data_IF_140695332202
#
_entry.id   IF_140695332202
#
_cell.length_a   1.000
_cell.length_b   1.000
_cell.length_c   1.000
_cell.angle_alpha   90.00
_cell.angle_beta   90.00
_cell.angle_gamma   90.00
#
_symmetry.space_group_name_H-M   'P 1'
#
loop_
_entity.id
_entity.type
_entity.pdbx_description
1 polymer ?
#
# COMPACT_ATOMS: atom_id res chain seq x y z
N UNK A 1 7.04 15.21 -1.87
CA UNK A 1 6.16 14.63 -1.10
C UNK A 1 7.64 13.92 -0.05
N UNK A 2 8.22 14.73 1.61
CA UNK A 2 9.23 14.51 1.98
C UNK A 2 9.01 13.16 2.34
N UNK A 3 10.33 11.86 2.50
CA UNK A 3 11.01 11.61 3.31
C UNK A 3 12.22 10.38 2.86
N UNK A 4 13.05 10.47 3.32
CA UNK A 4 14.39 9.75 3.25
C UNK A 4 14.33 8.26 2.04
N UNK A 5 13.55 7.42 1.77
CA UNK A 5 13.25 6.24 1.15
C UNK A 5 13.70 6.80 -0.81
N UNK A 6 12.69 8.00 -0.62
CA UNK A 6 12.59 8.35 -2.05
C UNK A 6 13.97 9.59 -2.72
N UNK A 7 15.00 9.66 -1.74
CA UNK A 7 16.17 9.74 -1.75
C UNK A 7 17.41 9.30 -2.49
N UNK A 8 17.02 7.78 -1.56
CA UNK A 8 18.19 6.76 -2.10
C UNK A 8 17.80 6.47 -3.48
N UNK A 9 16.52 6.15 -4.07
CA UNK A 9 16.01 5.88 -5.22
C UNK A 9 16.00 6.94 -6.20
N UNK A 10 15.81 7.85 -5.97
CA UNK A 10 15.88 8.88 -7.52
C UNK A 10 17.32 9.15 -7.94
N UNK A 11 18.21 8.88 -6.97
CA UNK A 11 19.74 9.52 -7.18
C UNK A 11 19.87 7.86 -8.63
N UNK A 12 19.79 6.87 -8.53
CA UNK A 12 19.67 5.54 -9.44
C UNK A 12 19.21 5.82 -10.70
N UNK A 13 18.15 6.40 -10.76
CA UNK A 13 17.05 6.34 -11.95
C UNK A 13 17.69 7.52 -12.91
N UNK A 14 17.96 9.56 -12.07
CA UNK A 14 18.27 10.18 -13.13
C UNK A 14 19.80 9.66 -13.67
N UNK A 15 20.33 9.21 -13.15
CA UNK A 15 22.01 8.88 -13.76
C UNK A 15 21.85 8.10 -15.06
N UNK A 16 21.10 7.30 -14.86
CA UNK A 16 20.35 6.44 -16.36
C UNK A 16 20.11 6.62 -17.59
N UNK A 17 18.92 7.68 -16.62
CA UNK A 17 18.15 9.08 -18.03
C UNK A 17 19.29 10.05 -18.43
N UNK A 18 20.28 10.38 -17.74
CA UNK A 18 21.06 11.15 -18.90
C UNK A 18 22.02 10.76 -19.55
N UNK A 19 21.94 8.94 -19.76
CA UNK A 19 22.70 8.55 -20.65
C UNK A 19 21.74 7.76 -21.91
N UNK A 20 20.52 8.42 -22.00
CA UNK A 20 19.24 8.30 -23.01
C UNK A 20 18.71 7.18 -23.18
N UNK A 21 17.93 6.08 -21.72
CA UNK A 21 17.44 4.95 -21.54
C UNK A 21 16.22 6.11 -20.70
N UNK A 22 14.96 5.70 -21.45
CA UNK A 22 13.78 6.19 -20.57
C UNK A 22 13.31 4.79 -19.88
N UNK A 23 12.95 4.92 -18.34
CA UNK A 23 12.52 4.27 -17.07
C UNK A 23 11.92 4.72 -16.67
N UNK A 24 10.22 4.09 -16.21
CA UNK A 24 9.29 4.60 -15.36
C UNK A 24 9.77 4.47 -13.79
N UNK A 25 8.77 5.66 -13.33
CA UNK A 25 9.19 5.48 -11.63
C UNK A 25 8.13 4.93 -11.17
N UNK A 26 8.85 3.55 -10.41
CA UNK A 26 7.84 2.57 -10.25
C UNK A 26 7.31 2.58 -8.56
N UNK A 27 8.37 3.56 -7.98
CA UNK A 27 8.13 3.98 -6.35
C UNK A 27 7.09 4.20 -5.44
N UNK A 28 6.44 3.18 -4.71
CA UNK A 28 5.30 3.15 -3.80
C UNK A 28 5.67 4.11 -2.59
N UNK A 29 5.33 5.29 -2.04
CA UNK A 29 5.51 5.43 -0.74
C UNK A 29 4.50 4.74 0.23
N UNK A 30 5.32 4.80 1.14
CA UNK A 30 4.41 3.83 2.80
C UNK A 30 3.89 4.91 3.84
N UNK A 31 3.01 4.88 4.70
CA UNK A 31 2.99 5.94 5.49
C UNK A 31 2.76 5.13 6.80
N UNK A 32 2.93 5.83 7.96
CA UNK A 32 2.82 5.12 9.36
C UNK A 32 2.56 6.19 9.96
N UNK A 33 1.72 6.33 11.11
CA UNK A 33 1.92 7.00 12.33
C UNK A 33 0.81 6.09 13.45
N UNK A 34 1.63 6.63 14.71
CA UNK A 34 0.68 5.82 16.02
C UNK A 34 -0.08 6.74 16.63
N UNK A 35 -1.15 6.15 17.04
CA UNK A 35 -2.53 6.79 17.39
C UNK A 35 -2.69 5.79 18.54
N UNK A 36 -1.94 5.94 19.79
CA UNK A 36 -2.01 5.10 20.87
C UNK A 36 -1.78 3.24 21.20
N UNK A 37 -2.04 2.35 21.63
CA UNK A 37 -2.11 1.49 21.13
C UNK A 37 -2.63 0.72 20.09
N UNK A 38 -2.54 1.36 18.50
CA UNK A 38 -2.82 1.05 17.54
C UNK A 38 -2.07 1.25 16.27
N UNK A 39 -1.55 0.23 15.91
CA UNK A 39 -0.20 0.31 14.73
C UNK A 39 -0.67 0.49 13.80
N UNK A 40 -0.21 0.94 12.41
CA UNK A 40 -0.99 0.22 11.39
C UNK A 40 0.22 0.66 10.30
N UNK A 41 -0.20 -0.25 9.29
CA UNK A 41 1.18 -0.07 8.43
C UNK A 41 0.32 -0.08 7.29
N UNK A 42 1.30 0.86 6.03
CA UNK A 42 0.37 1.10 4.54
C UNK A 42 1.52 1.35 3.59
N UNK A 43 1.02 0.62 2.51
CA UNK A 43 1.55 0.51 1.03
C UNK A 43 0.25 1.26 -0.17
N UNK A 44 1.27 2.45 -0.82
CA UNK A 44 0.62 2.91 -2.05
C UNK A 44 0.04 3.83 -1.42
N UNK A 45 -1.27 4.41 -2.46
CA UNK A 45 -2.21 5.55 -2.55
C UNK A 45 -2.97 5.29 -1.57
N UNK A 46 -2.73 6.68 -0.94
CA UNK A 46 -3.94 6.60 0.48
C UNK A 46 -4.87 7.72 -0.03
N UNK A 47 -5.12 8.08 -1.00
CA UNK A 47 -6.59 9.36 -1.21
C UNK A 47 -7.78 8.84 -0.51
N UNK A 48 -8.38 10.00 0.09
CA UNK A 48 -9.63 9.86 0.21
C UNK A 48 -10.60 10.29 -0.90
N UNK A 49 -9.86 10.37 -1.78
CA UNK A 49 -10.26 10.34 -3.54
C UNK A 49 -10.96 9.52 -4.24
N UNK A 50 -10.21 8.25 -3.53
CA UNK A 50 -10.38 6.52 -3.89
C UNK A 50 -11.46 6.17 -3.59
N UNK A 51 -12.38 5.18 -4.10
CA UNK A 51 -13.24 4.43 -3.51
C UNK A 51 -12.15 3.32 -2.39
N UNK A 52 -13.08 3.14 -1.43
CA UNK A 52 -12.88 2.66 -0.21
C UNK A 52 -13.85 1.46 0.13
N UNK A 53 -13.00 -0.09 0.12
CA UNK A 53 -13.63 -1.29 0.29
C UNK A 53 -12.88 -1.66 2.17
N UNK A 54 -13.61 -2.22 2.98
CA UNK A 54 -13.01 -2.61 4.51
C UNK A 54 -13.33 -3.66 4.94
N UNK A 55 -12.12 -4.74 4.82
CA UNK A 55 -12.43 -5.56 5.66
C UNK A 55 -12.05 -5.89 7.36
N UNK A 56 -13.01 -6.46 8.24
CA UNK A 56 -12.76 -6.58 9.37
C UNK A 56 -12.37 -8.11 10.22
N UNK A 57 -11.45 -8.08 10.68
CA UNK A 57 -11.63 -9.60 11.51
C UNK A 57 -12.22 -9.10 12.96
N UNK A 58 -11.25 -8.20 13.55
CA UNK A 58 -12.48 -7.12 14.61
C UNK A 58 -13.18 -5.87 14.07
N UNK A 59 -14.02 -5.51 14.50
CA UNK A 59 -14.61 -4.29 13.71
C UNK A 59 -13.84 -3.21 14.86
N UNK A 60 -13.51 -2.36 13.84
CA UNK A 60 -12.60 -1.14 13.98
C UNK A 60 -11.41 -1.38 14.73
N UNK A 61 -11.20 -2.56 15.20
CA UNK A 61 -9.79 -3.23 16.02
C UNK A 61 -9.11 -3.95 15.05
N UNK A 62 -9.00 -5.07 14.25
CA UNK A 62 -8.24 -5.22 13.19
C UNK A 62 -8.85 -5.33 12.00
N UNK A 63 -8.34 -5.22 11.29
CA UNK A 63 -8.69 -5.45 9.77
C UNK A 63 -7.88 -4.10 8.35
N UNK A 64 -8.17 -4.52 7.14
CA UNK A 64 -7.50 -4.13 6.23
C UNK A 64 -8.43 -3.08 5.58
N UNK A 65 -8.02 -1.62 4.63
CA UNK A 65 -8.61 -0.92 4.21
C UNK A 65 -8.03 -0.73 2.66
N UNK A 66 -8.71 -1.23 1.96
CA UNK A 66 -8.12 -1.33 0.31
C UNK A 66 -8.72 0.26 -0.20
N UNK A 67 -8.12 1.27 -0.93
CA UNK A 67 -8.07 1.93 -1.24
C UNK A 67 -8.04 1.75 -3.23
N UNK A 68 -8.89 1.50 -3.79
CA UNK A 68 -8.85 1.39 -5.60
C UNK A 68 -9.39 2.55 -6.24
N UNK A 69 -9.49 2.43 -7.91
CA UNK A 69 -9.34 3.04 -8.99
C UNK A 69 -9.89 2.05 -10.00
N UNK A 70 -10.59 2.20 -10.70
CA UNK A 70 -10.82 1.33 -11.93
C UNK A 70 -10.82 0.01 -11.50
N UNK A 71 -11.18 -0.34 -10.54
CA UNK A 71 -11.32 -1.54 -10.05
C UNK A 71 -9.84 -2.22 -9.56
N UNK A 72 -8.66 -1.38 -9.59
CA UNK A 72 -7.28 -1.91 -9.41
C UNK A 72 -6.73 -1.61 -8.01
N UNK A 73 -6.46 -2.20 -7.12
CA UNK A 73 -6.00 -1.87 -5.66
C UNK A 73 -4.91 -0.92 -6.28
N UNK A 74 -5.30 0.51 -5.37
CA UNK A 74 -4.03 1.61 -5.52
C UNK A 74 -3.41 1.79 -4.23
N UNK A 75 -3.93 1.73 -3.13
CA UNK A 75 -3.55 1.79 -1.59
C UNK A 75 -3.76 0.31 -0.77
N UNK A 76 -3.27 0.27 0.41
CA UNK A 76 -3.61 -0.83 1.61
C UNK A 76 -3.61 -0.10 2.48
N UNK A 77 -4.45 0.00 3.42
CA UNK A 77 -4.03 0.42 4.90
C UNK A 77 -4.40 -0.92 5.89
N UNK A 78 -3.20 -1.62 6.76
CA UNK A 78 -3.28 -2.56 7.19
C UNK A 78 -3.76 -1.98 8.86
N UNK A 79 -4.73 -1.99 10.05
CA UNK A 79 -5.14 -1.93 11.39
C UNK A 79 -4.62 -2.88 11.78
N UNK A 80 -3.58 -2.90 13.10
CA UNK A 80 -2.72 -3.64 13.84
C UNK A 80 -2.77 -5.15 12.98
N UNK A 81 -2.68 -5.02 11.74
CA UNK A 81 -2.42 -6.24 11.21
C UNK A 81 -0.71 -6.31 10.54
N UNK A 82 -0.23 -7.31 10.99
CA UNK A 82 1.54 -6.55 11.10
C UNK A 82 2.07 -7.52 10.27
N UNK A 83 3.17 -7.46 9.92
CA UNK A 83 4.15 -8.85 9.24
C UNK A 83 3.35 -9.05 7.62
N UNK A 84 2.44 -8.48 7.27
CA UNK A 84 1.83 -9.04 5.71
C UNK A 84 2.47 -7.75 4.62
N UNK A 85 3.47 -6.73 4.95
CA UNK A 85 3.64 -5.77 3.98
C UNK A 85 4.06 -6.29 2.71
N UNK A 86 4.60 -7.33 2.56
CA UNK A 86 4.91 -8.38 1.09
C UNK A 86 3.95 -8.72 0.54
N UNK A 87 2.87 -9.06 0.45
CA UNK A 87 1.94 -9.92 0.50
C UNK A 87 1.05 -8.37 -0.03
N UNK A 88 0.70 -7.54 0.78
CA UNK A 88 -0.25 -6.22 0.74
C UNK A 88 0.48 -5.74 -0.53
N UNK A 89 2.14 -5.53 -0.95
CA UNK A 89 2.68 -5.12 -2.15
C UNK A 89 2.11 -5.85 -3.55
N UNK A 90 2.16 -7.20 -3.32
CA UNK A 90 1.85 -7.49 -4.13
C UNK A 90 0.06 -7.82 -4.85
N UNK A 91 -0.50 -7.18 -3.75
CA UNK A 91 -2.16 -6.68 -4.43
C UNK A 91 -2.49 -5.61 -4.98
N UNK A 92 -0.71 -5.02 -4.87
CA UNK A 92 -1.06 -3.39 -5.49
C UNK A 92 -1.00 -3.54 -6.93
N UNK A 93 -2.27 -3.45 -7.89
CA UNK A 93 -2.44 -3.30 -9.21
C UNK A 93 -3.59 -4.36 -9.19
N UNK A 94 -3.81 -5.03 -8.17
CA UNK A 94 -4.35 -6.53 -8.46
C UNK A 94 -6.25 -5.96 -8.64
N UNK A 95 -7.48 -7.04 -9.30
CA UNK A 95 -8.32 -5.91 -8.95
C UNK A 95 -8.99 -6.28 -7.79
N UNK A 96 -9.72 -5.54 -7.22
CA UNK A 96 -10.46 -5.11 -5.97
C UNK A 96 -11.35 -6.26 -5.99
N UNK A 97 -11.99 -6.91 -6.69
CA UNK A 97 -13.04 -8.17 -6.98
C UNK A 97 -12.58 -9.29 -6.40
N UNK A 98 -11.53 -9.50 -6.07
CA UNK A 98 -10.67 -10.66 -5.22
C UNK A 98 -11.04 -10.63 -3.78
N UNK A 99 -11.39 -9.60 -3.31
CA UNK A 99 -11.16 -8.72 -1.88
C UNK A 99 -11.44 -10.08 -0.99
N UNK A 100 -12.61 -11.21 -1.03
CA UNK A 100 -12.54 -12.10 -0.39
C UNK A 100 -11.45 -12.70 -0.14
N UNK A 101 -10.36 -13.17 -1.58
CA UNK A 101 -9.26 -13.42 -1.39
C UNK A 101 -8.18 -13.08 -0.39
N UNK A 102 -7.84 -12.09 -0.41
CA UNK A 102 -7.04 -11.18 0.02
C UNK A 102 -7.35 -10.82 1.88
N UNK A 103 -8.46 -10.81 1.78
CA UNK A 103 -9.43 -11.04 3.46
C UNK A 103 -8.70 -12.09 4.12
N UNK A 104 -8.74 -13.56 3.20
CA UNK A 104 -8.17 -14.68 3.80
C UNK A 104 -6.55 -14.77 4.09
N UNK A 105 -5.76 -14.21 2.84
CA UNK A 105 -4.35 -14.14 2.80
C UNK A 105 -3.73 -12.87 4.17
N UNK A 106 -4.75 -12.07 4.35
CA UNK A 106 -3.93 -10.64 5.22
C UNK A 106 -4.48 -10.93 6.65
N UNK A 107 -5.80 -11.46 6.70
CA UNK A 107 -6.44 -11.47 8.27
C UNK A 107 -6.42 -13.14 8.84
N UNK A 108 -6.31 -13.98 7.62
CA UNK A 108 -6.64 -15.26 7.78
C UNK A 108 -5.02 -15.67 9.21
N UNK A 109 -5.38 -16.75 10.02
CA UNK A 109 -4.50 -17.66 10.76
C UNK A 109 -2.77 -17.71 10.26
#
# INVERSE_FOLDING_TARGET
VEHEDNALSMGKVDGNNMSGQKLAYTHLPAFYSDMFDLGYEAVGELSSALQVESVWKSQYKEGTVFYHDHNLVKGILMWNVWGKLDLAREIIGESIANLHIYEQKLLGE
#
